data_IF_292857301342
#
_entry.id   IF_292857301342
#
_cell.length_a   1.000
_cell.length_b   1.000
_cell.length_c   1.000
_cell.angle_alpha   90.00
_cell.angle_beta   90.00
_cell.angle_gamma   90.00
#
_symmetry.space_group_name_H-M   'P 1'
#
loop_
_entity.id
_entity.type
_entity.pdbx_description
1 polymer ?
#
# COMPACT_ATOMS: atom_id res chain seq x y z
N UNK A 1 -10.38 -21.67 -9.37
CA UNK A 1 -9.38 -22.08 -8.42
C UNK A 1 -9.84 -20.34 -7.29
N UNK A 2 -9.69 -19.12 -8.01
CA UNK A 2 -10.00 -18.27 -7.14
C UNK A 2 -11.43 -18.02 -6.59
N UNK A 3 -12.45 -18.75 -7.32
CA UNK A 3 -13.69 -18.53 -7.08
C UNK A 3 -13.68 -19.55 -5.61
N UNK A 4 -13.16 -20.73 -5.46
CA UNK A 4 -13.29 -21.63 -3.80
C UNK A 4 -12.79 -20.41 -3.20
N UNK A 5 -11.65 -19.67 -3.30
CA UNK A 5 -10.98 -19.33 -2.27
C UNK A 5 -11.42 -18.27 -2.21
N UNK A 6 -12.39 -17.59 -2.67
CA UNK A 6 -13.19 -16.22 -2.48
C UNK A 6 -14.27 -16.60 -1.53
N UNK A 7 -14.88 -17.76 -1.91
CA UNK A 7 -16.42 -17.81 -1.27
C UNK A 7 -15.58 -18.48 0.28
N UNK A 8 -14.21 -19.22 0.87
CA UNK A 8 -13.61 -19.40 1.71
C UNK A 8 -12.97 -18.89 2.40
N UNK A 9 -13.31 -17.64 2.23
CA UNK A 9 -12.44 -15.86 2.82
C UNK A 9 -13.53 -14.94 2.88
N UNK A 10 -15.01 -15.52 2.46
CA UNK A 10 -15.97 -14.83 2.01
C UNK A 10 -16.27 -13.73 1.87
N UNK A 11 -15.53 -13.43 1.04
CA UNK A 11 -15.54 -11.90 -0.46
C UNK A 11 -16.79 -12.18 -1.15
N UNK A 12 -17.49 -10.82 -1.35
CA UNK A 12 -18.43 -10.95 -2.19
C UNK A 12 -18.21 -11.59 -3.75
N UNK A 13 -19.48 -11.51 -4.49
CA UNK A 13 -19.18 -12.18 -5.78
C UNK A 13 -18.27 -11.55 -7.05
N UNK A 14 -18.70 -10.25 -6.58
CA UNK A 14 -18.13 -8.38 -7.49
C UNK A 14 -16.60 -8.82 -7.23
N UNK A 15 -15.48 -9.49 -6.54
CA UNK A 15 -14.76 -9.45 -6.27
C UNK A 15 -13.92 -10.63 -7.32
N UNK A 16 -12.89 -9.79 -8.18
CA UNK A 16 -11.77 -10.25 -8.98
C UNK A 16 -10.89 -10.66 -8.25
N UNK A 17 -9.80 -11.53 -8.89
CA UNK A 17 -8.57 -11.85 -8.22
C UNK A 17 -7.68 -12.96 -9.26
N UNK A 18 -5.95 -12.24 -8.67
CA UNK A 18 -5.34 -13.36 -9.11
C UNK A 18 -4.56 -13.97 -8.30
N UNK A 19 -4.30 -15.46 -8.48
CA UNK A 19 -3.16 -15.78 -7.12
C UNK A 19 -2.00 -15.55 -7.86
N UNK A 20 -1.13 -15.10 -6.89
CA UNK A 20 0.58 -14.78 -7.43
C UNK A 20 1.19 -16.12 -6.76
N UNK A 21 2.34 -16.36 -7.78
CA UNK A 21 3.57 -17.47 -6.81
C UNK A 21 4.26 -17.33 -5.38
N UNK A 22 4.13 -15.95 -4.93
CA UNK A 22 4.41 -15.34 -3.69
C UNK A 22 3.52 -14.07 -3.36
N UNK A 23 3.90 -13.83 -1.94
CA UNK A 23 3.26 -13.08 -1.42
C UNK A 23 3.86 -11.53 -1.51
N UNK A 24 5.76 -11.89 -2.19
CA UNK A 24 6.50 -10.90 -2.24
C UNK A 24 5.81 -10.15 -4.25
N UNK A 25 5.28 -11.08 -4.87
CA UNK A 25 4.96 -10.63 -6.14
C UNK A 25 3.59 -10.47 -6.06
N UNK A 26 2.76 -10.99 -5.27
CA UNK A 26 1.59 -9.93 -5.25
C UNK A 26 1.95 -8.68 -4.56
N UNK A 27 2.30 -8.48 -3.77
CA UNK A 27 2.73 -6.85 -2.97
C UNK A 27 3.18 -6.06 -4.35
N UNK A 28 4.13 -6.25 -5.01
CA UNK A 28 4.44 -5.75 -6.12
C UNK A 28 3.53 -5.46 -7.60
N UNK A 29 2.43 -6.35 -7.28
CA UNK A 29 1.63 -5.75 -8.14
C UNK A 29 0.54 -5.10 -7.47
N UNK A 30 -0.15 -5.26 -6.56
CA UNK A 30 -0.71 -4.20 -5.90
C UNK A 30 -0.46 -2.69 -5.80
N UNK A 31 1.17 -2.52 -5.86
CA UNK A 31 2.03 -1.35 -5.71
C UNK A 31 1.84 -1.11 -6.99
N UNK A 32 2.33 -1.84 -7.99
CA UNK A 32 2.15 -1.22 -9.37
C UNK A 32 0.76 -0.81 -9.83
N UNK A 33 -0.60 -1.52 -9.41
CA UNK A 33 -1.48 -1.29 -9.97
C UNK A 33 -2.17 -0.21 -9.19
N UNK A 34 -1.74 0.49 -7.89
CA UNK A 34 -1.76 1.57 -7.25
C UNK A 34 -0.62 2.38 -7.74
N UNK A 35 0.43 2.50 -8.51
CA UNK A 35 1.07 3.47 -9.05
C UNK A 35 -0.10 3.80 -10.55
N UNK A 36 -0.16 2.71 -11.10
CA UNK A 36 -0.80 3.09 -12.87
C UNK A 36 -2.44 3.89 -11.84
N UNK A 37 -3.22 3.43 -11.01
CA UNK A 37 -4.12 4.37 -10.77
C UNK A 37 -4.46 5.66 -10.73
N UNK A 38 -3.27 5.58 -9.24
CA UNK A 38 -2.54 7.15 -9.33
C UNK A 38 -2.50 8.20 -10.39
N UNK A 39 -1.94 7.47 -11.35
CA UNK A 39 -1.06 8.47 -12.68
C UNK A 39 -1.95 8.41 -13.62
N UNK A 40 -3.39 7.81 -13.87
CA UNK A 40 -4.26 7.81 -14.78
C UNK A 40 -3.88 6.91 -16.24
N UNK A 41 -3.00 5.88 -15.71
CA UNK A 41 -2.24 4.99 -16.27
C UNK A 41 -0.81 5.86 -17.39
N UNK A 42 -0.42 6.94 -16.98
CA UNK A 42 0.73 7.40 -17.90
C UNK A 42 1.40 6.77 -17.94
N UNK A 43 2.23 6.23 -16.35
CA UNK A 43 3.64 5.53 -16.22
C UNK A 43 3.63 4.60 -17.22
N UNK A 44 2.37 3.41 -17.42
CA UNK A 44 2.30 2.53 -18.13
C UNK A 44 2.36 3.19 -19.75
N UNK A 45 1.75 3.80 -20.18
CA UNK A 45 2.07 4.36 -21.72
C UNK A 45 3.00 5.33 -22.26
N UNK A 46 3.67 5.95 -21.12
CA UNK A 46 4.93 6.91 -21.30
C UNK A 46 5.86 6.62 -20.88
N UNK A 47 6.05 5.73 -19.77
CA UNK A 47 7.37 5.71 -18.85
C UNK A 47 7.28 6.64 -18.07
N UNK A 48 8.06 6.51 -16.77
CA UNK A 48 8.27 7.36 -15.66
C UNK A 48 8.64 8.87 -15.95
N UNK A 49 9.27 9.10 -17.01
CA UNK A 49 9.61 10.19 -17.78
C UNK A 49 8.54 11.10 -17.86
N UNK A 50 7.56 10.85 -18.34
CA UNK A 50 5.52 11.77 -18.25
C UNK A 50 5.22 11.68 -16.94
N UNK A 51 5.94 11.19 -15.62
CA UNK A 51 5.38 11.59 -14.07
C UNK A 51 6.25 12.19 -13.64
N UNK A 52 6.35 13.59 -13.10
CA UNK A 52 7.10 14.20 -12.00
C UNK A 52 6.37 14.42 -10.91
N UNK A 53 5.37 13.76 -10.48
CA UNK A 53 4.84 14.07 -8.88
C UNK A 53 5.73 12.92 -7.90
N UNK A 54 5.81 13.41 -6.83
CA UNK A 54 6.73 12.39 -5.55
C UNK A 54 5.66 12.00 -5.29
N UNK A 55 5.42 10.49 -6.17
CA UNK A 55 4.34 9.12 -5.44
C UNK A 55 4.94 8.41 -3.85
N UNK A 56 3.57 8.66 -3.14
CA UNK A 56 4.75 8.30 -1.54
C UNK A 56 3.53 6.51 -1.59
N UNK A 57 4.50 5.68 -1.04
CA UNK A 57 4.07 4.57 -0.44
C UNK A 57 4.28 4.41 1.40
N UNK A 58 3.09 4.07 2.15
CA UNK A 58 2.81 4.48 3.46
C UNK A 58 3.05 3.04 3.88
N UNK A 59 4.00 2.59 4.60
CA UNK A 59 3.72 0.64 5.39
C UNK A 59 4.32 1.33 6.58
N UNK A 60 4.00 0.21 7.79
CA UNK A 60 4.41 0.15 9.38
C UNK A 60 5.97 -0.24 9.00
N UNK A 61 6.55 0.19 10.47
CA UNK A 61 7.64 -0.08 10.51
C UNK A 61 8.38 -1.51 10.17
N UNK A 62 7.37 -2.25 11.23
CA UNK A 62 6.82 -3.74 11.37
C UNK A 62 6.92 -4.51 10.16
N UNK A 63 6.69 -4.04 9.08
CA UNK A 63 5.83 -4.34 7.46
C UNK A 63 7.47 -5.23 7.11
N UNK A 64 7.16 -6.64 6.72
CA UNK A 64 8.31 -7.23 6.17
C UNK A 64 8.71 -6.86 5.16
N UNK A 65 10.36 -6.88 4.44
CA UNK A 65 10.97 -5.70 4.15
C UNK A 65 10.53 -6.06 2.09
N UNK A 66 9.62 -7.11 1.79
CA UNK A 66 9.36 -7.60 0.53
C UNK A 66 8.65 -5.84 -0.19
N UNK A 67 7.74 -5.43 1.30
CA UNK A 67 7.17 -4.41 0.83
C UNK A 67 8.42 -3.04 0.04
N UNK A 68 9.04 -2.89 1.17
CA UNK A 68 10.29 -1.78 0.65
C UNK A 68 10.84 -2.50 -0.88
N UNK A 69 11.37 -3.83 -1.03
CA UNK A 69 11.96 -4.34 -2.51
C UNK A 69 10.61 -3.91 -3.49
N UNK A 70 9.52 -3.99 -2.92
CA UNK A 70 8.56 -4.05 -4.16
C UNK A 70 8.19 -2.49 -4.52
N UNK A 71 8.56 -1.53 -3.58
CA UNK A 71 8.48 0.10 -3.69
C UNK A 71 9.36 0.24 -4.22
N UNK A 72 10.22 -0.07 -4.44
CA UNK A 72 11.91 0.19 -5.16
C UNK A 72 11.31 -0.40 -6.91
N UNK A 73 10.92 -1.66 -6.25
CA UNK A 73 11.05 -2.33 -8.18
C UNK A 73 9.74 -1.61 -8.96
N UNK A 74 8.91 -0.95 -8.14
CA UNK A 74 8.06 -0.70 -9.05
C UNK A 74 7.86 0.88 -8.87
N UNK A 75 9.38 1.54 -8.62
CA UNK A 75 9.74 2.95 -9.17
C UNK A 75 9.17 3.96 -8.31
N UNK A 76 8.75 3.77 -6.82
CA UNK A 76 8.87 4.95 -6.26
C UNK A 76 9.96 5.32 -5.80
N UNK A 77 11.04 3.86 -5.44
CA UNK A 77 11.88 4.70 -4.64
C UNK A 77 12.32 4.57 -3.03
N UNK A 78 13.20 4.45 -2.56
CA UNK A 78 13.29 4.28 -1.40
C UNK A 78 12.81 5.73 -0.71
N UNK A 79 12.79 6.50 -0.88
CA UNK A 79 12.98 7.56 -0.15
C UNK A 79 11.72 8.13 -0.17
N UNK A 80 10.80 7.66 -0.87
CA UNK A 80 9.44 7.52 -0.84
C UNK A 80 8.50 6.88 -0.25
N UNK A 81 9.39 6.13 0.56
CA UNK A 81 8.26 4.78 1.50
C UNK A 81 8.32 5.55 2.47
N UNK A 82 7.28 5.98 3.26
CA UNK A 82 6.76 6.04 4.48
C UNK A 82 6.76 5.07 5.92
N UNK A 83 7.88 4.62 6.67
CA UNK A 83 7.39 3.81 7.66
C UNK A 83 6.75 4.67 8.89
N UNK A 84 5.80 4.10 8.92
CA UNK A 84 4.56 4.63 10.32
C UNK A 84 4.92 3.98 11.54
N UNK A 85 5.38 4.71 12.57
CA UNK A 85 4.75 4.02 13.92
C UNK A 85 4.22 3.45 14.13
N UNK A 86 4.70 2.61 14.84
CA UNK A 86 3.50 1.25 15.92
C UNK A 86 3.20 1.72 16.76
N UNK A 87 2.15 1.20 17.71
CA UNK A 87 1.66 1.51 19.50
C UNK A 87 2.18 -0.10 19.85
N UNK A 88 1.61 -0.14 20.76
CA UNK A 88 2.33 -0.64 21.62
C UNK A 88 1.81 -2.45 21.50
N UNK A 89 1.22 -2.63 20.88
CA UNK A 89 0.96 -4.20 20.20
C UNK A 89 1.81 -4.26 18.92
N UNK A 90 2.51 -3.08 18.21
CA UNK A 90 3.00 -3.26 16.70
C UNK A 90 2.22 -2.87 16.02
N UNK A 91 1.06 -2.58 16.12
CA UNK A 91 -0.15 -2.36 14.69
C UNK A 91 0.41 -0.92 14.61
N UNK A 92 -0.05 -0.40 13.16
CA UNK A 92 0.13 0.59 12.34
C UNK A 92 -0.59 1.61 13.48
N UNK A 93 -0.16 2.97 13.68
CA UNK A 93 -0.79 3.69 14.16
C UNK A 93 -1.30 4.78 13.06
N UNK A 94 -2.87 4.60 13.25
CA UNK A 94 -3.67 5.24 11.68
C UNK A 94 -3.61 7.07 12.47
N UNK A 95 -3.33 7.05 13.29
CA UNK A 95 -3.39 9.17 13.61
C UNK A 95 -2.11 9.33 13.21
N UNK A 96 -0.72 8.85 13.52
CA UNK A 96 0.74 8.84 12.59
C UNK A 96 0.35 8.78 11.72
N UNK A 97 -0.25 7.73 10.93
CA UNK A 97 -0.54 8.14 9.08
C UNK A 97 -1.58 9.02 8.72
N UNK A 98 -2.36 9.74 8.90
CA UNK A 98 -3.31 10.51 8.56
C UNK A 98 -2.02 11.50 8.97
N UNK A 99 -1.54 12.14 10.16
CA UNK A 99 -0.73 13.40 10.02
C UNK A 99 0.41 13.33 8.83
N UNK A 100 1.08 12.06 8.88
CA UNK A 100 2.10 11.97 7.71
C UNK A 100 1.55 12.45 6.34
N UNK A 101 0.54 11.93 5.94
CA UNK A 101 -0.03 12.12 4.39
C UNK A 101 -0.40 13.38 4.89
N UNK A 102 -0.58 14.37 5.40
CA UNK A 102 -1.22 15.28 5.59
C UNK A 102 0.28 16.28 5.08
N UNK A 103 1.44 15.76 5.94
CA UNK A 103 2.49 16.81 5.80
C UNK A 103 2.90 16.38 4.35
N UNK A 104 2.43 15.38 3.57
CA UNK A 104 3.54 14.94 2.30
C UNK A 104 2.42 15.60 1.26
N UNK A 105 1.32 16.04 1.57
CA UNK A 105 0.17 16.89 0.67
C UNK A 105 0.87 18.28 0.62
N UNK A 106 0.98 18.62 1.51
CA UNK A 106 1.76 20.11 1.82
C UNK A 106 2.86 20.25 1.55
N UNK A 107 4.03 19.32 1.14
CA UNK A 107 5.06 19.23 0.64
C UNK A 107 4.65 19.19 -0.84
N UNK A 108 3.68 19.24 -1.47
CA UNK A 108 3.18 18.97 -2.86
C UNK A 108 3.93 17.52 -3.31
N UNK A 109 3.71 16.58 -2.61
CA UNK A 109 4.26 15.18 -2.62
C UNK A 109 2.15 14.58 -3.26
N UNK A 110 2.88 13.26 -3.72
CA UNK A 110 1.13 13.06 -4.31
C UNK A 110 1.30 11.25 -3.31
N UNK A 111 0.43 11.27 -2.32
CA UNK A 111 0.73 9.97 -1.42
C UNK A 111 -0.21 8.93 -2.38
N UNK A 112 0.05 7.83 -2.24
CA UNK A 112 -0.46 7.14 -3.56
C UNK A 112 -1.57 5.95 -3.13
N UNK A 113 -0.48 5.11 -2.05
CA UNK A 113 -1.14 3.86 -1.38
C UNK A 113 -0.48 3.56 0.09
N UNK A 114 -1.36 2.70 0.71
CA UNK A 114 -0.76 2.71 2.50
C UNK A 114 -1.00 0.52 2.24
N UNK A 115 0.29 0.55 2.50
CA UNK A 115 0.22 -1.15 2.95
C UNK A 115 0.18 -1.88 4.27
N UNK A 116 -1.39 -2.29 4.32
CA UNK A 116 -1.07 -2.43 5.81
C UNK A 116 -1.39 -4.25 5.93
N UNK A 117 -0.77 -4.86 7.17
CA UNK A 117 -0.73 -6.14 7.87
C UNK A 117 -1.40 -6.45 8.20
N UNK A 118 -1.67 -8.04 8.26
CA UNK A 118 -2.79 -8.83 9.04
C UNK A 118 -1.57 -10.34 9.63
N UNK A 119 -0.63 -9.94 10.37
CA UNK A 119 -0.07 -10.91 10.90
C UNK A 119 1.47 -10.55 10.50
N UNK A 120 1.77 -9.81 11.25
CA UNK A 120 3.48 -9.36 10.82
C UNK A 120 4.29 -10.35 10.81
N UNK A 121 5.22 -10.79 10.01
CA UNK A 121 6.12 -11.90 9.70
C UNK A 121 6.92 -12.07 10.79
N UNK A 122 7.54 -10.28 11.75
CA UNK A 122 8.52 -10.29 12.79
C UNK A 122 7.27 -10.97 14.05
N UNK A 123 6.47 -10.29 14.04
CA UNK A 123 6.10 -10.02 15.42
C UNK A 123 4.56 -10.85 15.52
N UNK A 124 3.96 -10.92 14.54
CA UNK A 124 2.62 -11.46 14.37
C UNK A 124 1.30 -10.27 14.22
N UNK A 125 1.90 -8.73 14.33
CA UNK A 125 0.98 -7.77 14.62
C UNK A 125 -0.03 -7.80 13.63
N UNK A 126 -1.10 -7.05 13.84
CA UNK A 126 -2.21 -6.81 13.09
C UNK A 126 -2.86 -5.26 13.06
N UNK A 127 -2.29 -4.69 11.95
CA UNK A 127 -3.02 -3.38 11.72
C UNK A 127 -4.18 -3.26 12.23
N UNK A 128 -4.76 -1.68 12.49
CA UNK A 128 -6.03 -1.39 12.68
C UNK A 128 -6.92 -1.40 11.37
N UNK A 129 -7.00 -2.56 10.46
CA UNK A 129 -7.37 -2.32 8.96
C UNK A 129 -8.96 -1.55 9.08
N UNK A 130 -9.39 -1.39 9.73
CA UNK A 130 -10.94 -0.54 9.54
C UNK A 130 -10.28 1.19 9.61
N UNK A 131 -9.81 1.80 10.64
CA UNK A 131 -9.28 2.17 11.09
C UNK A 131 -8.26 3.42 9.76
N UNK A 132 -7.52 2.68 9.19
CA UNK A 132 -6.86 2.48 7.92
C UNK A 132 -7.59 2.90 6.89
N UNK A 133 -8.77 2.21 6.57
CA UNK A 133 -9.52 2.25 5.45
C UNK A 133 -10.12 3.56 5.45
N UNK A 134 -10.65 3.88 6.16
CA UNK A 134 -11.22 5.92 6.54
C UNK A 134 -10.31 6.50 6.78
N UNK A 135 -9.27 6.25 6.71
CA UNK A 135 -7.85 7.12 6.13
C UNK A 135 -8.07 6.98 4.97
N UNK A 136 -7.87 5.74 4.32
CA UNK A 136 -7.37 5.69 2.86
C UNK A 136 -8.73 6.29 1.94
N UNK A 137 -9.61 6.05 3.04
CA UNK A 137 -10.68 6.74 1.94
C UNK A 137 -11.05 8.18 2.01
N UNK A 138 -10.83 9.03 3.39
CA UNK A 138 -10.66 10.22 3.55
C UNK A 138 -9.66 11.19 2.35
N UNK A 139 -8.54 10.16 1.59
CA UNK A 139 -7.51 10.72 0.68
C UNK A 139 -7.48 10.17 -0.38
N UNK A 140 -8.76 9.19 -0.44
CA UNK A 140 -8.71 8.41 -2.06
C UNK A 140 -7.71 7.81 -2.27
N UNK A 141 -6.57 6.86 -1.36
CA UNK A 141 -5.93 6.19 -1.19
C UNK A 141 -6.23 4.73 -1.72
N UNK A 142 -5.11 3.92 -2.28
CA UNK A 142 -5.23 2.60 -2.72
C UNK A 142 -4.76 2.12 -1.02
N UNK A 143 -6.04 1.07 -0.69
CA UNK A 143 -5.08 0.10 0.55
C UNK A 143 -5.29 -1.23 0.10
#
# INVERSE_FOLDING_TARGET
MWYYLSEMIGLPNNFSGVIQDSASSATLCALLTAREKITGWTVNKSGFNAENSKLIVYTSEEAHSSTEKGAKIAGFGRDNIRFIRTDSQFGMCADTLRAQILSDLEQGALPTCVVASIGTTGVGAVDPIRKIASVCEEFDLFL
#
